data_IF_635512615237
#
_entry.id   IF_635512615237
#
_cell.length_a   1.000
_cell.length_b   1.000
_cell.length_c   1.000
_cell.angle_alpha   90.00
_cell.angle_beta   90.00
_cell.angle_gamma   90.00
#
_symmetry.space_group_name_H-M   'P 1'
#
loop_
_entity.id
_entity.type
_entity.pdbx_description
1 polymer ?
#
# COMPACT_ATOMS: atom_id res chain seq x y z
N UNK A 1 -7.80 3.05 4.07
CA UNK A 1 -7.49 4.58 4.04
C UNK A 1 -8.45 5.33 4.33
N UNK A 2 -8.12 6.49 5.37
CA UNK A 2 -9.12 7.32 5.92
C UNK A 2 -9.20 8.06 5.11
N UNK A 3 -10.25 9.09 4.80
CA UNK A 3 -10.53 10.48 4.12
C UNK A 3 -11.99 11.10 4.43
N UNK A 4 -11.55 11.94 4.69
CA UNK A 4 -13.38 12.87 4.24
C UNK A 4 -13.88 13.49 3.21
N UNK A 5 -14.67 13.44 3.19
CA UNK A 5 -16.23 13.47 2.11
C UNK A 5 -15.43 15.08 1.43
N UNK A 6 -15.54 16.06 2.45
CA UNK A 6 -15.07 17.66 2.28
C UNK A 6 -13.98 17.65 1.24
N UNK A 7 -12.61 16.42 1.61
CA UNK A 7 -11.49 16.62 1.02
C UNK A 7 -11.56 16.10 -0.43
N UNK A 8 -12.77 15.22 -0.53
CA UNK A 8 -12.58 14.63 -1.97
C UNK A 8 -13.77 15.41 -3.24
N UNK A 9 -13.99 16.65 -1.87
CA UNK A 9 -14.76 17.99 -2.81
C UNK A 9 -13.83 19.14 -2.90
N UNK A 10 -12.64 18.85 -2.35
CA UNK A 10 -11.54 20.01 -3.29
C UNK A 10 -11.41 19.50 -4.36
N UNK A 11 -11.22 18.12 -5.03
CA UNK A 11 -11.19 17.77 -6.29
C UNK A 11 -12.12 17.70 -7.62
N UNK A 12 -13.90 17.53 -6.53
CA UNK A 12 -14.90 16.80 -7.59
C UNK A 12 -15.72 17.70 -7.27
N UNK A 13 -16.88 18.41 -7.81
CA UNK A 13 -18.39 18.59 -7.86
C UNK A 13 -19.20 17.25 -7.01
N UNK A 14 -19.09 16.81 -5.77
CA UNK A 14 -20.39 16.11 -5.47
C UNK A 14 -21.56 16.19 -4.72
N UNK A 15 -22.54 16.11 -6.03
CA UNK A 15 -23.92 16.15 -5.53
C UNK A 15 -24.76 14.97 -4.79
N UNK A 16 -24.21 14.14 -4.93
CA UNK A 16 -24.76 12.47 -4.44
C UNK A 16 -24.29 12.58 -2.59
N UNK A 17 -25.07 11.70 -2.10
CA UNK A 17 -25.09 11.77 -0.71
C UNK A 17 -23.87 10.40 -0.58
N UNK A 18 -22.92 10.76 1.06
CA UNK A 18 -22.15 9.93 0.85
C UNK A 18 -21.68 8.40 0.65
N UNK A 19 -23.47 7.21 1.02
CA UNK A 19 -24.02 6.24 1.43
C UNK A 19 -23.79 6.03 -0.29
N UNK A 20 -24.40 6.59 -1.26
CA UNK A 20 -24.46 6.60 -2.50
C UNK A 20 -22.73 6.13 -3.11
N UNK A 21 -22.25 7.57 -2.83
CA UNK A 21 -20.67 7.68 -3.19
C UNK A 21 -19.88 6.45 -3.09
N UNK A 22 -20.00 6.02 -1.30
CA UNK A 22 -19.26 4.59 -1.31
C UNK A 22 -19.98 3.46 -1.39
N UNK A 23 -21.34 3.45 -2.30
CA UNK A 23 -21.29 2.16 -2.96
C UNK A 23 -20.91 2.29 -4.15
N UNK A 24 -20.80 3.39 -5.02
CA UNK A 24 -20.21 3.32 -6.05
C UNK A 24 -18.66 3.24 -5.74
N UNK A 25 -17.92 3.34 -5.40
CA UNK A 25 -16.58 3.14 -4.67
C UNK A 25 -16.46 1.70 -4.86
N UNK A 26 -17.33 1.35 -3.69
CA UNK A 26 -17.12 -0.32 -3.64
C UNK A 26 -17.33 -1.11 -4.73
N UNK A 27 -18.37 -0.75 -5.16
CA UNK A 27 -19.43 -1.81 -7.05
C UNK A 27 -18.06 -1.68 -7.83
N UNK A 28 -17.49 -0.56 -8.02
CA UNK A 28 -15.69 -0.53 -9.01
C UNK A 28 -14.46 -1.32 -7.92
N UNK A 29 -14.84 -1.79 -7.43
CA UNK A 29 -13.55 -2.66 -6.82
C UNK A 29 -12.54 -1.23 -5.39
N UNK A 30 -13.24 -0.56 -5.08
CA UNK A 30 -12.58 0.18 -3.69
C UNK A 30 -13.55 -0.04 -2.61
N UNK A 31 -13.49 -1.40 -2.07
CA UNK A 31 -14.36 -1.44 -0.80
C UNK A 31 -14.25 -0.30 0.15
N UNK A 32 -15.21 0.16 0.58
CA UNK A 32 -15.69 0.82 1.62
C UNK A 32 -16.06 0.05 2.76
N UNK A 33 -15.12 0.25 4.03
CA UNK A 33 -14.98 -0.70 5.40
C UNK A 33 -16.40 -0.21 6.22
N UNK A 34 -16.26 1.25 6.24
CA UNK A 34 -16.95 2.06 7.24
C UNK A 34 -16.91 3.78 6.92
N UNK A 35 -18.14 3.87 7.45
CA UNK A 35 -18.53 5.43 6.90
C UNK A 35 -18.84 6.17 8.63
N UNK A 36 -17.88 6.90 9.10
CA UNK A 36 -18.13 7.64 10.84
C UNK A 36 -18.21 8.86 10.37
N UNK A 37 -19.25 9.58 10.72
CA UNK A 37 -19.75 10.83 11.71
C UNK A 37 -18.75 11.48 12.28
N UNK A 38 -17.86 12.63 11.51
CA UNK A 38 -17.01 13.38 12.46
C UNK A 38 -17.57 14.93 12.09
N UNK A 39 -17.79 15.92 13.21
CA UNK A 39 -18.56 16.84 13.62
C UNK A 39 -19.57 16.98 12.25
N UNK A 40 -19.48 18.00 11.17
CA UNK A 40 -20.04 17.60 10.11
C UNK A 40 -19.28 17.26 8.52
N UNK A 41 -18.81 16.47 9.16
CA UNK A 41 -18.38 15.95 7.86
C UNK A 41 -18.65 14.47 7.89
N UNK A 42 -17.96 13.33 6.95
CA UNK A 42 -17.93 12.30 6.79
C UNK A 42 -16.81 11.92 6.42
N UNK A 43 -16.23 10.84 7.91
CA UNK A 43 -15.35 9.67 7.35
C UNK A 43 -15.23 8.73 6.78
N UNK A 44 -14.79 8.30 5.28
CA UNK A 44 -14.47 6.99 4.81
C UNK A 44 -13.15 6.26 5.19
N UNK A 45 -13.34 5.38 5.69
CA UNK A 45 -12.32 3.95 5.31
C UNK A 45 -12.56 3.29 4.14
N UNK A 46 -11.75 3.49 3.70
CA UNK A 46 -11.56 2.71 2.43
C UNK A 46 -9.91 1.42 2.30
N UNK A 47 -10.64 0.35 2.15
CA UNK A 47 -10.00 -0.83 2.09
C UNK A 47 -9.27 -1.13 0.35
N UNK A 48 -8.16 -0.48 0.60
CA UNK A 48 -6.89 -1.04 -0.75
C UNK A 48 -6.56 -1.82 -1.24
N UNK A 49 -7.13 -2.67 -2.60
CA UNK A 49 -6.09 -3.83 -2.57
C UNK A 49 -4.70 -3.34 -2.99
N UNK A 50 -3.60 -4.35 -2.79
CA UNK A 50 -1.96 -4.01 -2.85
C UNK A 50 -1.90 -3.49 -4.27
N UNK A 51 -2.58 -3.81 -5.24
CA UNK A 51 -2.40 -3.55 -6.55
C UNK A 51 -3.02 -2.00 -7.11
N UNK A 52 -3.78 -1.50 -6.39
CA UNK A 52 -4.35 -0.09 -6.40
C UNK A 52 -3.56 1.19 -5.58
N UNK A 53 -2.29 0.73 -5.63
CA UNK A 53 -1.49 1.87 -5.10
C UNK A 53 -1.84 3.45 -5.44
N UNK A 54 -2.16 3.50 -6.93
CA UNK A 54 -2.91 4.63 -6.98
C UNK A 54 -3.85 5.39 -6.78
N UNK A 55 -4.70 4.64 -5.50
CA UNK A 55 -6.20 5.24 -4.96
C UNK A 55 -5.31 5.34 -3.09
N UNK A 56 -3.80 5.08 -3.33
CA UNK A 56 -3.35 5.39 -1.82
C UNK A 56 -3.70 7.22 -1.57
N UNK A 57 -4.41 7.88 -1.74
CA UNK A 57 -4.34 9.41 -2.09
C UNK A 57 -5.38 9.57 -2.33
N UNK A 58 -5.96 10.93 -1.52
CA UNK A 58 -7.34 11.30 -2.02
C UNK A 58 -7.68 11.54 -3.69
N UNK A 59 -6.00 12.47 -4.36
CA UNK A 59 -6.40 12.88 -5.42
C UNK A 59 -6.56 11.33 -6.21
N UNK A 60 -5.90 10.31 -6.20
CA UNK A 60 -6.39 8.88 -6.53
C UNK A 60 -7.97 8.72 -6.66
N UNK A 61 -8.45 8.80 -5.63
CA UNK A 61 -9.63 8.35 -5.26
C UNK A 61 -10.62 9.41 -5.88
N UNK A 62 -10.20 10.48 -5.97
CA UNK A 62 -11.14 11.32 -7.32
C UNK A 62 -10.70 11.32 -8.37
N UNK A 63 -9.81 10.49 -9.02
CA UNK A 63 -9.36 10.46 -10.06
C UNK A 63 -10.33 8.80 -10.52
N UNK A 64 -10.61 8.39 -9.80
CA UNK A 64 -11.42 6.87 -9.79
C UNK A 64 -12.95 7.38 -9.63
N UNK A 65 -13.77 8.36 -8.75
CA UNK A 65 -14.59 7.92 -8.92
C UNK A 65 -15.67 9.18 -10.09
N UNK A 66 -14.20 10.08 -10.56
CA UNK A 66 -14.40 10.64 -11.87
C UNK A 66 -14.90 9.51 -13.20
N UNK A 67 -14.15 8.49 -13.36
CA UNK A 67 -14.04 7.82 -13.68
C UNK A 67 -15.50 6.59 -13.87
N UNK A 68 -15.81 6.75 -12.42
CA UNK A 68 -16.98 5.70 -12.19
C UNK A 68 -17.89 6.23 -12.50
N UNK A 69 -18.33 7.73 -12.71
CA UNK A 69 -19.27 7.90 -12.83
C UNK A 69 -19.37 10.09 -13.57
N UNK A 70 -19.74 9.88 -14.18
CA UNK A 70 -19.20 11.42 -15.06
C UNK A 70 -20.06 12.16 -14.49
N UNK A 71 -20.88 12.39 -12.83
CA UNK A 71 -21.59 13.05 -12.46
C UNK A 71 -20.88 13.92 -11.52
N UNK A 72 -19.32 13.28 -11.75
CA UNK A 72 -18.19 13.81 -10.62
C UNK A 72 -17.46 14.82 -11.32
N UNK A 73 -17.90 15.49 -11.43
CA UNK A 73 -17.25 17.04 -12.40
C UNK A 73 -15.64 17.15 -11.74
N UNK A 74 -14.74 17.30 -12.12
CA UNK A 74 -13.51 17.69 -11.82
C UNK A 74 -13.71 19.09 -11.83
N UNK A 75 -13.18 19.93 -10.67
CA UNK A 75 -13.04 21.10 -10.06
C UNK A 75 -11.71 21.69 -10.65
N UNK A 76 -11.61 22.95 -11.22
CA UNK A 76 -10.78 23.70 -11.90
C UNK A 76 -9.61 23.67 -10.98
N UNK A 77 -8.22 23.50 -11.40
CA UNK A 77 -7.41 24.03 -10.19
C UNK A 77 -7.14 25.28 -10.57
N UNK A 78 -7.30 25.89 -9.33
CA UNK A 78 -6.78 27.39 -8.56
C UNK A 78 -5.56 27.14 -8.54
N UNK A 79 -4.28 27.95 -9.53
CA UNK A 79 -3.21 28.42 -9.56
C UNK A 79 -2.86 29.86 -9.62
N UNK A 80 -3.20 30.11 -8.28
CA UNK A 80 -2.46 31.82 -7.82
C UNK A 80 -1.22 31.75 -7.97
N UNK A 81 -0.76 32.73 -8.93
CA UNK A 81 0.72 32.97 -9.09
C UNK A 81 0.80 34.03 -8.38
N UNK A 82 1.94 33.65 -6.89
CA UNK A 82 2.09 34.77 -6.10
C UNK A 82 3.96 34.80 -6.31
N UNK A 83 3.88 36.57 -5.94
CA UNK A 83 5.35 36.97 -6.68
C UNK A 83 6.35 36.03 -4.86
N UNK A 84 7.57 35.98 -5.31
CA UNK A 84 8.07 34.67 -4.89
C UNK A 84 9.03 35.35 -3.96
N UNK A 85 9.69 34.51 -2.59
CA UNK A 85 10.91 34.89 -2.11
C UNK A 85 11.53 34.41 -2.53
N UNK A 86 12.24 34.02 -3.62
CA UNK A 86 13.65 33.13 -3.85
C UNK A 86 14.91 33.00 -3.09
N UNK A 87 15.15 31.82 -2.82
CA UNK A 87 16.65 32.29 -1.90
C UNK A 87 17.64 31.21 -2.78
N UNK A 88 19.17 31.65 -2.93
CA UNK A 88 20.04 30.60 -3.51
C UNK A 88 19.81 29.03 -2.88
N UNK A 89 20.51 28.11 -3.98
CA UNK A 89 20.20 26.75 -3.74
C UNK A 89 21.00 26.46 -2.24
N UNK A 90 21.13 25.72 -1.65
CA UNK A 90 21.87 24.27 -0.67
C UNK A 90 22.93 24.32 -1.54
N UNK A 91 24.13 24.38 -0.76
CA UNK A 91 25.90 24.32 -1.28
C UNK A 91 25.87 22.99 -1.13
N UNK A 92 25.46 21.90 -0.38
CA UNK A 92 25.23 20.64 -0.63
C UNK A 92 24.81 20.03 -1.66
N UNK A 93 25.96 19.18 -2.28
CA UNK A 93 25.20 18.34 -3.56
C UNK A 93 24.88 16.82 -2.82
N UNK A 94 23.83 16.18 -4.00
CA UNK A 94 22.84 15.45 -3.95
C UNK A 94 23.54 14.47 -5.13
N UNK A 95 24.14 13.44 -4.97
CA UNK A 95 24.60 12.74 -6.09
C UNK A 95 23.75 11.18 -5.83
N UNK A 96 23.69 10.00 -7.52
CA UNK A 96 23.13 8.83 -7.06
C UNK A 96 24.28 8.21 -7.66
N UNK A 97 24.94 7.22 -6.53
CA UNK A 97 25.29 6.32 -6.89
C UNK A 97 25.41 5.21 -8.01
N UNK A 98 23.70 4.67 -8.38
CA UNK A 98 23.62 3.74 -9.43
C UNK A 98 21.84 4.66 -9.50
N UNK A 99 21.99 4.53 -10.62
CA UNK A 99 20.54 5.15 -11.36
C UNK A 99 19.27 4.28 -11.36
N UNK A 100 19.86 2.75 -11.22
CA UNK A 100 18.58 2.08 -11.08
C UNK A 100 18.04 2.29 -9.75
N UNK A 101 18.25 2.17 -8.58
CA UNK A 101 17.91 2.61 -7.03
C UNK A 101 16.75 3.97 -7.21
N UNK A 102 17.42 4.69 -7.70
CA UNK A 102 17.08 5.91 -7.48
C UNK A 102 16.57 6.66 -9.19
N UNK A 103 15.99 6.50 -9.71
CA UNK A 103 16.09 6.81 -11.47
C UNK A 103 15.23 8.13 -11.51
N UNK A 104 15.23 9.03 -10.40
CA UNK A 104 14.67 10.71 -10.46
C UNK A 104 14.73 10.58 -8.75
N UNK A 105 15.22 11.99 -8.40
CA UNK A 105 15.46 12.57 -7.03
C UNK A 105 15.03 14.10 -7.23
N UNK A 106 14.13 14.51 -6.60
CA UNK A 106 13.96 15.87 -7.10
C UNK A 106 14.23 16.79 -5.41
N UNK A 107 14.34 17.64 -5.00
CA UNK A 107 14.50 18.23 -3.98
C UNK A 107 14.54 20.23 -3.80
N UNK A 108 14.05 20.81 -2.78
CA UNK A 108 14.03 21.96 -2.64
C UNK A 108 14.87 22.44 -1.31
N UNK A 109 15.76 23.35 -0.94
CA UNK A 109 16.07 23.87 0.26
C UNK A 109 15.15 24.75 -0.02
N UNK A 110 14.80 25.14 1.71
CA UNK A 110 14.05 25.96 2.65
C UNK A 110 15.06 27.22 3.69
N UNK A 111 15.22 28.40 3.54
CA UNK A 111 15.64 29.09 4.56
C UNK A 111 14.84 30.01 5.53
N UNK A 112 15.54 30.46 6.63
CA UNK A 112 14.93 31.16 7.29
C UNK A 112 13.41 30.85 7.97
N UNK A 113 13.03 29.37 7.82
CA UNK A 113 11.63 29.37 8.34
C UNK A 113 10.95 29.83 9.77
N UNK A 114 9.90 30.41 9.91
CA UNK A 114 9.19 30.98 10.62
C UNK A 114 8.83 29.88 11.62
N UNK A 115 9.77 30.42 13.36
CA UNK A 115 9.01 29.74 14.63
C UNK A 115 7.94 29.48 15.09
N UNK A 116 7.64 30.91 14.18
CA UNK A 116 6.08 31.09 14.61
C UNK A 116 4.82 30.38 13.84
N UNK A 117 5.34 29.99 12.58
CA UNK A 117 4.28 29.30 11.45
C UNK A 117 3.67 27.77 11.45
N UNK A 118 2.19 28.35 11.55
CA UNK A 118 1.45 27.00 11.99
C UNK A 118 0.49 26.53 10.87
N UNK A 119 0.46 25.55 10.35
CA UNK A 119 -0.21 24.67 9.56
C UNK A 119 -2.31 25.32 9.53
N UNK A 120 -2.38 25.75 8.18
CA UNK A 120 -3.78 26.04 8.70
C UNK A 120 -5.04 24.70 8.94
N UNK A 121 -5.69 25.17 10.13
CA UNK A 121 -6.41 24.03 10.89
C UNK A 121 -7.17 23.80 9.98
N UNK A 122 -7.31 22.97 8.52
CA UNK A 122 -8.12 22.73 8.00
C UNK A 122 -6.88 21.15 7.57
N UNK A 123 -5.81 21.44 7.57
CA UNK A 123 -4.76 20.70 7.35
C UNK A 123 -4.67 19.65 8.31
N UNK A 124 -4.59 20.29 9.68
CA UNK A 124 -4.08 19.60 10.69
C UNK A 124 -5.57 18.81 11.19
N UNK A 125 -6.97 19.08 11.09
CA UNK A 125 -7.77 18.73 11.14
C UNK A 125 -8.03 17.67 10.20
N UNK A 126 -7.68 17.43 9.04
CA UNK A 126 -7.55 16.58 7.68
C UNK A 126 -6.90 15.58 8.48
N UNK A 127 -5.28 15.63 8.68
CA UNK A 127 -4.63 14.83 9.59
C UNK A 127 -4.93 13.93 10.64
N UNK A 128 -5.78 14.64 11.33
CA UNK A 128 -5.96 14.03 12.31
C UNK A 128 -7.23 12.83 12.44
N UNK A 129 -8.23 13.48 12.05
CA UNK A 129 -9.33 12.33 10.92
C UNK A 129 -8.75 10.98 10.30
N UNK A 130 -7.89 11.41 9.58
CA UNK A 130 -6.80 10.27 9.00
C UNK A 130 -5.97 9.48 9.67
N UNK A 131 -5.88 10.05 11.10
CA UNK A 131 -5.01 8.83 11.95
C UNK A 131 -3.88 9.59 12.10
N UNK A 132 -3.63 10.70 11.77
CA UNK A 132 -1.79 10.99 11.60
C UNK A 132 -1.61 12.08 12.74
N UNK A 133 -0.66 11.55 13.55
CA UNK A 133 -0.68 12.78 15.33
C UNK A 133 0.03 13.82 13.78
N UNK A 134 -0.20 15.17 14.70
CA UNK A 134 0.86 16.23 14.50
C UNK A 134 2.15 15.91 15.26
N UNK A 135 3.50 16.61 14.75
CA UNK A 135 4.54 16.59 14.93
C UNK A 135 5.14 17.90 14.84
N UNK A 136 5.35 18.95 13.31
CA UNK A 136 6.14 19.50 13.30
C UNK A 136 5.50 20.09 11.92
N UNK A 137 4.79 21.46 11.79
CA UNK A 137 4.33 22.12 10.83
C UNK A 137 4.32 22.18 9.17
N UNK A 138 6.25 21.42 9.16
CA UNK A 138 6.46 21.28 7.67
C UNK A 138 6.38 19.84 7.81
N UNK A 139 6.80 18.95 8.54
CA UNK A 139 6.68 17.25 8.26
C UNK A 139 4.82 16.93 8.24
N UNK A 140 4.36 17.88 8.55
CA UNK A 140 2.90 17.44 8.57
C UNK A 140 2.29 18.21 7.81
N UNK A 141 2.90 19.21 6.87
CA UNK A 141 2.42 19.58 5.33
C UNK A 141 3.03 18.62 4.79
N UNK A 142 4.05 17.62 4.53
CA UNK A 142 4.23 16.61 4.06
C UNK A 142 4.01 15.41 3.60
N UNK A 143 3.09 14.92 5.21
CA UNK A 143 2.13 13.58 5.32
C UNK A 143 0.49 13.95 4.44
N UNK A 144 0.04 15.71 4.80
CA UNK A 144 -0.66 15.81 4.18
C UNK A 144 -0.69 16.01 2.38
N UNK A 145 0.91 16.06 2.02
CA UNK A 145 0.75 16.19 0.48
C UNK A 145 0.90 14.48 0.34
N UNK A 146 1.75 13.72 1.33
CA UNK A 146 1.28 12.26 1.00
C UNK A 146 -0.28 11.68 0.70
N UNK A 147 -1.12 11.92 1.93
CA UNK A 147 -2.06 11.56 1.55
C UNK A 147 -3.35 12.45 0.89
N UNK A 148 -2.83 13.69 0.58
CA UNK A 148 -3.39 13.99 -1.04
C UNK A 148 -3.23 13.83 -2.14
N UNK A 149 -1.87 13.44 -2.17
CA UNK A 149 -1.51 13.84 -4.13
C UNK A 149 -0.84 11.93 -3.59
N UNK A 150 -0.69 11.55 -3.05
CA UNK A 150 0.49 10.01 -3.14
C UNK A 150 1.45 9.73 -3.04
N UNK A 151 2.06 11.45 -2.98
CA UNK A 151 4.15 11.11 -3.04
C UNK A 151 4.44 11.06 -1.64
N UNK A 152 4.77 10.39 -1.05
CA UNK A 152 5.34 9.97 -0.07
C UNK A 152 7.13 11.09 -0.33
N UNK A 153 7.23 12.09 0.53
CA UNK A 153 8.12 13.10 1.05
C UNK A 153 9.07 12.74 2.12
N UNK A 154 10.20 13.90 2.20
CA UNK A 154 11.10 13.80 3.48
C UNK A 154 11.74 15.35 3.62
N UNK A 155 11.70 15.33 4.99
CA UNK A 155 12.60 16.91 5.68
C UNK A 155 14.07 16.48 6.25
N UNK A 156 14.59 17.13 5.94
CA UNK A 156 16.15 16.89 6.29
C UNK A 156 16.46 18.39 7.22
N UNK A 157 16.91 18.20 8.59
CA UNK A 157 17.59 19.67 9.18
C UNK A 157 19.12 20.10 8.21
N UNK A 158 19.20 21.22 7.17
CA UNK A 158 19.90 21.21 6.65
C UNK A 158 21.25 21.51 7.24
N UNK A 159 21.27 21.99 8.37
CA UNK A 159 22.23 22.27 9.41
C UNK A 159 23.10 21.35 10.19
N UNK A 160 22.56 19.76 10.27
CA UNK A 160 22.66 18.79 10.55
C UNK A 160 23.21 18.27 9.32
N UNK A 161 23.53 18.36 8.36
CA UNK A 161 24.00 17.49 6.92
C UNK A 161 25.61 18.43 7.32
N UNK A 162 26.39 16.87 6.96
CA UNK A 162 28.02 17.03 6.54
C UNK A 162 28.03 16.52 5.47
N UNK A 163 28.61 17.91 4.93
CA UNK A 163 29.51 17.76 2.96
C UNK A 163 28.30 17.22 2.34
N UNK A 164 28.29 16.55 1.35
CA UNK A 164 27.83 16.27 0.30
C UNK A 164 27.20 14.54 0.35
N UNK A 165 25.85 14.76 0.09
CA UNK A 165 25.00 13.50 0.12
C UNK A 165 24.95 12.43 -1.06
N UNK A 166 24.74 11.22 -0.66
CA UNK A 166 24.91 10.52 -1.92
C UNK A 166 23.79 9.17 -1.42
N UNK A 167 23.18 8.87 -2.63
CA UNK A 167 21.85 7.39 -2.74
C UNK A 167 22.77 6.69 -3.24
N UNK A 168 22.77 5.57 -2.39
CA UNK A 168 23.42 4.73 -2.50
C UNK A 168 22.80 3.20 -2.10
N UNK A 169 23.33 1.53 -2.43
CA UNK A 169 22.79 0.90 -1.53
C UNK A 169 23.92 0.75 -0.49
N UNK A 170 23.52 0.32 0.91
CA UNK A 170 24.13 0.18 2.47
C UNK A 170 25.01 -1.05 2.52
N UNK A 171 26.20 -0.27 2.73
CA UNK A 171 27.08 -1.31 3.47
C UNK A 171 26.54 -2.78 4.08
N UNK A 172 27.13 -3.69 3.88
CA UNK A 172 26.93 -4.89 4.75
C UNK A 172 26.88 -4.40 6.37
N UNK A 173 26.35 -4.63 7.43
CA UNK A 173 26.02 -4.07 8.25
C UNK A 173 26.28 -3.17 9.37
N UNK A 174 26.13 -1.87 7.98
CA UNK A 174 25.87 -0.43 8.34
C UNK A 174 24.55 -0.08 9.50
N UNK A 175 24.51 0.77 10.43
CA UNK A 175 23.66 0.65 11.04
C UNK A 175 22.88 2.21 10.94
N UNK A 176 21.37 2.19 10.94
CA UNK A 176 20.70 3.71 10.87
C UNK A 176 20.14 3.80 12.50
N UNK A 177 19.98 4.86 13.03
CA UNK A 177 18.86 5.31 14.22
C UNK A 177 18.06 6.10 13.55
N UNK A 178 16.88 5.52 13.76
CA UNK A 178 15.72 5.81 12.71
C UNK A 178 14.76 6.20 13.80
N UNK A 179 14.21 6.97 13.19
CA UNK A 179 12.68 8.33 14.07
C UNK A 179 12.17 7.64 15.00
N UNK A 180 12.11 6.20 15.13
CA UNK A 180 11.16 5.64 16.09
C UNK A 180 12.51 5.80 17.45
N UNK A 181 13.56 6.00 17.09
CA UNK A 181 14.71 5.66 18.27
C UNK A 181 15.62 4.20 18.13
N UNK A 182 15.16 3.53 17.24
CA UNK A 182 15.46 2.23 17.40
C UNK A 182 16.67 2.22 16.35
N UNK A 183 17.75 1.30 16.57
CA UNK A 183 18.63 1.31 15.76
C UNK A 183 19.06 -0.03 14.62
N UNK A 184 18.82 0.12 13.08
CA UNK A 184 18.39 -1.22 12.64
C UNK A 184 19.78 -1.32 11.77
N UNK A 185 20.32 -2.54 11.79
CA UNK A 185 21.31 -2.96 10.78
C UNK A 185 20.82 -3.43 9.41
N UNK A 186 21.31 -2.58 8.75
CA UNK A 186 21.16 -3.01 7.25
C UNK A 186 22.07 -4.16 7.13
N UNK A 187 21.49 -4.46 5.51
CA UNK A 187 22.04 -5.38 4.50
C UNK A 187 22.55 -4.39 3.51
N UNK A 188 23.56 -5.20 2.54
CA UNK A 188 23.39 -4.20 0.88
C UNK A 188 22.50 -4.44 0.35
N UNK A 189 21.03 -4.71 0.70
CA UNK A 189 20.21 -4.67 -0.43
C UNK A 189 18.94 -3.36 -0.03
N UNK A 190 19.65 -2.77 0.66
CA UNK A 190 18.69 -1.35 1.64
C UNK A 190 19.40 -0.28 0.93
N UNK A 191 18.48 0.46 -0.26
CA UNK A 191 18.82 1.50 -0.54
C UNK A 191 18.53 2.92 1.01
N UNK A 192 20.25 3.71 0.95
CA UNK A 192 19.97 4.29 1.97
C UNK A 192 20.63 5.68 1.28
N UNK A 193 20.28 6.96 1.65
CA UNK A 193 20.66 7.93 1.75
C UNK A 193 21.44 8.84 3.09
N UNK A 194 23.01 8.64 2.88
CA UNK A 194 24.05 9.70 3.02
C UNK A 194 24.79 10.60 3.52
N UNK A 195 24.82 11.31 4.24
CA UNK A 195 26.18 12.42 4.17
C UNK A 195 27.65 11.82 3.53
N UNK A 196 28.57 12.64 4.83
CA UNK A 196 29.86 12.39 4.47
C UNK A 196 30.35 11.28 5.47
N UNK A 197 29.28 11.33 6.52
CA UNK A 197 29.65 10.63 8.14
C UNK A 197 28.87 9.64 8.01
N UNK A 198 27.43 9.70 8.30
CA UNK A 198 26.68 8.53 8.39
C UNK A 198 25.53 8.52 7.43
N UNK A 199 24.53 7.44 7.73
CA UNK A 199 23.01 7.70 6.90
C UNK A 199 22.25 8.42 7.47
N UNK A 200 21.36 9.08 6.60
CA UNK A 200 20.51 10.33 7.28
C UNK A 200 19.26 9.76 6.53
N UNK A 201 19.08 8.94 6.11
CA UNK A 201 18.01 7.81 5.98
C UNK A 201 17.30 6.57 5.38
N UNK A 202 16.85 6.27 5.88
CA UNK A 202 16.35 4.36 4.96
C UNK A 202 15.89 4.83 3.95
N UNK A 203 16.20 4.93 2.33
CA UNK A 203 15.49 5.56 1.51
C UNK A 203 14.38 4.82 1.24
N UNK A 204 12.70 6.19 1.36
CA UNK A 204 11.59 5.22 1.04
C UNK A 204 11.10 4.42 2.14
N UNK A 205 11.70 4.63 3.33
CA UNK A 205 10.85 3.75 4.48
C UNK A 205 11.34 4.78 5.91
N UNK A 206 11.86 5.42 6.09
CA UNK A 206 12.02 5.83 7.41
C UNK A 206 13.01 6.78 7.58
N UNK A 207 13.46 8.02 7.74
CA UNK A 207 14.19 8.76 8.16
C UNK A 207 15.72 8.66 9.41
N UNK A 208 16.38 9.35 9.72
CA UNK A 208 17.39 9.50 10.90
C UNK A 208 16.85 10.53 11.74
N UNK A 209 17.01 10.04 12.96
CA UNK A 209 17.02 10.78 14.05
C UNK A 209 17.84 12.09 14.37
N UNK A 210 19.06 11.82 13.89
CA UNK A 210 19.97 13.00 13.67
C UNK A 210 20.04 13.96 13.00
N UNK A 211 19.23 13.73 11.76
CA UNK A 211 18.92 14.76 10.55
C UNK A 211 17.61 15.31 10.76
N UNK A 212 17.43 14.60 11.64
CA UNK A 212 15.39 15.33 11.95
C UNK A 212 14.76 16.67 12.04
N UNK A 213 13.83 16.93 11.68
CA UNK A 213 13.73 18.47 12.14
C UNK A 213 13.08 18.72 13.41
N UNK A 214 13.19 19.70 13.93
CA UNK A 214 12.31 19.56 15.42
C UNK A 214 12.66 21.59 15.44
N UNK A 215 11.71 21.91 16.31
CA UNK A 215 11.20 23.43 16.42
C UNK A 215 12.30 24.74 16.30
N UNK A 216 13.28 24.07 16.48
CA UNK A 216 14.75 25.72 16.61
C UNK A 216 15.36 25.14 14.92
N UNK A 217 15.37 24.02 14.32
CA UNK A 217 15.10 23.64 12.72
C UNK A 217 14.94 25.10 11.74
N UNK A 218 16.06 25.76 11.23
CA UNK A 218 15.51 27.08 10.65
C UNK A 218 15.65 26.53 8.90
N UNK A 219 16.61 25.71 8.50
CA UNK A 219 17.13 25.74 7.32
C UNK A 219 16.41 23.86 7.11
N UNK A 220 15.33 23.64 6.05
CA UNK A 220 15.40 22.56 5.61
C UNK A 220 15.60 22.20 4.55
N UNK A 221 16.10 20.80 3.67
CA UNK A 221 15.90 20.43 2.85
C UNK A 221 14.96 19.30 2.55
N UNK A 222 13.78 19.69 1.38
CA UNK A 222 12.58 18.41 1.47
C UNK A 222 13.20 18.09 0.23
N UNK A 223 12.82 16.83 0.12
CA UNK A 223 13.05 15.11 -0.49
C UNK A 223 11.91 15.30 -0.98
N UNK A 224 11.92 14.87 -2.18
CA UNK A 224 10.51 14.05 -2.73
C UNK A 224 11.02 13.29 -4.28
N UNK A 225 11.48 11.88 -4.31
CA UNK A 225 11.48 10.89 -4.72
C UNK A 225 11.26 9.65 -5.43
N UNK A 226 11.55 9.52 -6.79
CA UNK A 226 10.40 7.89 -6.98
C UNK A 226 12.19 6.83 -6.97
N UNK A 227 11.87 5.71 -6.01
CA UNK A 227 12.54 4.24 -5.90
C UNK A 227 12.22 3.32 -6.48
N UNK A 228 12.65 2.31 -7.41
CA UNK A 228 11.80 1.05 -7.73
C UNK A 228 11.43 0.26 -6.93
N UNK A 229 10.00 0.41 -7.10
CA UNK A 229 9.29 -0.36 -6.09
C UNK A 229 9.95 -1.95 -5.97
N UNK A 230 10.22 -2.72 -6.76
CA UNK A 230 10.73 -4.20 -6.89
C UNK A 230 12.19 -4.03 -5.61
N UNK A 231 13.14 -3.10 -5.43
CA UNK A 231 14.09 -2.97 -4.58
C UNK A 231 13.71 -2.52 -3.47
N UNK A 232 12.53 -1.38 -3.21
CA UNK A 232 11.57 -1.63 -1.83
C UNK A 232 11.08 -2.86 -1.07
N UNK A 233 10.72 -3.46 -1.93
CA UNK A 233 9.32 -4.67 -1.89
C UNK A 233 9.98 -5.34 -0.58
N UNK A 234 9.35 -5.38 0.08
CA UNK A 234 9.64 -6.32 1.52
C UNK A 234 11.04 -5.66 2.73
N UNK A 235 11.09 -4.48 1.89
CA UNK A 235 12.47 -4.78 3.00
C UNK A 235 12.29 -3.97 4.02
N UNK A 236 11.09 -3.48 4.43
CA UNK A 236 10.67 -2.48 5.89
C UNK A 236 10.12 -3.45 6.45
N UNK A 237 9.72 -4.53 5.71
CA UNK A 237 8.91 -6.00 6.86
C UNK A 237 10.41 -6.73 7.04
N UNK A 238 10.50 -6.90 6.32
CA UNK A 238 12.42 -7.83 6.71
C UNK A 238 13.06 -7.02 8.31
N UNK A 239 12.97 -5.79 8.19
CA UNK A 239 13.18 -4.42 9.72
C UNK A 239 12.23 -4.66 10.65
N UNK A 240 10.94 -5.67 10.25
CA UNK A 240 10.07 -5.23 10.98
C UNK A 240 9.21 -3.73 11.37
N UNK A 241 9.57 -2.75 10.17
CA UNK A 241 9.01 -1.04 9.85
C UNK A 241 7.72 -1.57 8.64
N UNK A 242 6.62 -0.44 9.34
CA UNK A 242 5.96 -0.42 8.33
C UNK A 242 5.25 1.05 8.58
N UNK A 243 5.37 1.72 7.36
CA UNK A 243 5.36 3.30 7.55
C UNK A 243 4.80 3.67 6.10
N UNK A 244 3.92 4.47 6.28
CA UNK A 244 3.14 4.80 5.37
C UNK A 244 3.82 5.01 3.96
N UNK A 245 5.17 5.62 4.29
CA UNK A 245 6.36 6.02 3.17
C UNK A 245 6.19 4.56 2.74
N UNK A 246 6.81 3.58 3.21
CA UNK A 246 7.19 2.48 2.95
C UNK A 246 5.98 1.44 2.06
N UNK A 247 4.70 1.52 2.69
CA UNK A 247 3.58 1.07 2.08
C UNK A 247 3.31 1.71 0.92
N UNK A 248 3.54 2.91 0.44
CA UNK A 248 3.49 3.77 -0.94
C UNK A 248 4.64 3.17 -2.07
N UNK A 249 6.04 3.32 -1.78
CA UNK A 249 6.82 2.81 -2.17
C UNK A 249 6.93 1.69 -2.68
N UNK A 250 6.45 0.12 -1.72
CA UNK A 250 6.65 -0.66 -2.31
C UNK A 250 5.50 -1.26 -2.80
N UNK A 251 4.91 -0.55 -2.91
CA UNK A 251 3.77 -0.86 -4.15
C UNK A 251 3.51 0.14 -5.53
N UNK A 252 4.74 0.70 -5.55
CA UNK A 252 5.10 1.90 -6.90
C UNK A 252 4.12 2.86 -6.85
N UNK A 253 4.75 4.45 -6.61
CA UNK A 253 4.50 5.79 -7.15
C UNK A 253 4.43 6.17 -8.21
N UNK A 254 3.71 6.97 -8.57
CA UNK A 254 3.65 7.30 -10.03
C UNK A 254 5.21 8.15 -10.27
N UNK A 255 5.89 7.83 -11.37
CA UNK A 255 7.23 8.60 -10.87
C UNK A 255 7.17 9.94 -11.69
N UNK A 256 6.24 10.03 -12.71
CA UNK A 256 5.83 11.56 -12.23
C UNK A 256 5.51 13.03 -11.41
N UNK A 257 5.12 11.88 -10.51
CA UNK A 257 4.62 12.94 -9.13
C UNK A 257 5.52 13.92 -8.41
N UNK A 258 7.35 12.95 -8.04
CA UNK A 258 7.68 13.83 -7.20
C UNK A 258 7.94 15.63 -7.28
N UNK A 259 8.30 15.94 -8.55
CA UNK A 259 8.68 17.43 -8.66
C UNK A 259 7.18 18.12 -9.10
N UNK A 260 5.60 17.09 -8.98
CA UNK A 260 4.69 18.15 -8.49
C UNK A 260 4.23 17.86 -7.49
N UNK A 261 4.44 16.91 -6.34
CA UNK A 261 4.74 17.30 -5.16
C UNK A 261 5.10 18.50 -4.41
N UNK A 262 6.40 18.65 -4.79
CA UNK A 262 7.12 19.92 -4.39
C UNK A 262 6.31 21.03 -4.70
N UNK A 263 6.18 21.03 -6.32
CA UNK A 263 5.45 22.33 -6.30
C UNK A 263 4.47 22.79 -5.66
N UNK A 264 3.22 21.20 -5.51
CA UNK A 264 2.12 21.59 -4.35
C UNK A 264 2.41 22.02 -2.95
N UNK A 265 3.56 21.58 -2.52
CA UNK A 265 4.36 21.93 -0.99
C UNK A 265 4.82 23.73 -1.29
N UNK A 266 5.41 24.15 -2.18
CA UNK A 266 5.45 25.16 -2.43
C UNK A 266 4.19 26.25 -2.82
N UNK A 267 3.27 25.64 -3.52
CA UNK A 267 2.08 26.39 -3.20
C UNK A 267 1.71 26.56 -2.10
N UNK A 268 1.82 25.81 -1.20
CA UNK A 268 1.35 25.72 0.60
C UNK A 268 1.94 26.94 1.48
N UNK A 269 3.07 26.89 0.91
CA UNK A 269 4.64 27.65 1.77
C UNK A 269 3.78 29.07 1.00
N UNK A 270 4.01 29.24 -0.45
CA UNK A 270 3.45 30.96 -0.20
C UNK A 270 2.51 31.74 -0.16
N UNK A 271 1.61 30.66 -0.14
CA UNK A 271 0.16 30.98 0.32
C UNK A 271 -0.05 31.65 2.12
N UNK A 272 0.93 30.85 2.59
CA UNK A 272 0.97 31.17 4.24
C UNK A 272 2.40 32.29 4.14
N UNK A 273 2.99 32.23 3.80
CA UNK A 273 4.65 33.31 3.47
C UNK A 273 5.61 32.54 4.74
N UNK A 274 6.21 31.07 4.50
CA UNK A 274 6.29 30.67 6.01
C UNK A 274 7.89 30.74 5.69
N UNK A 275 8.68 30.71 4.76
CA UNK A 275 10.11 30.85 4.38
C UNK A 275 10.56 31.26 2.83
N UNK A 276 11.98 31.55 3.16
CA UNK A 276 12.49 31.53 1.79
C UNK A 276 12.48 30.35 1.05
N UNK A 277 12.69 29.89 -0.61
CA UNK A 277 12.78 28.78 -0.76
C UNK A 277 13.54 28.55 -2.37
N UNK A 278 14.41 27.60 -2.50
CA UNK A 278 15.10 27.29 -3.87
C UNK A 278 14.32 27.18 -4.62
N UNK A 279 14.85 27.18 -5.77
CA UNK A 279 14.55 26.82 -7.27
C UNK A 279 14.35 24.62 -7.00
N UNK A 280 13.23 23.89 -7.84
CA UNK A 280 13.41 22.61 -7.58
C UNK A 280 14.79 21.74 -8.18
N UNK A 281 15.30 21.24 -7.54
CA UNK A 281 16.52 20.60 -8.15
C UNK A 281 16.09 19.48 -8.43
N UNK A 282 16.64 19.00 -9.61
CA UNK A 282 16.02 17.56 -10.67
C UNK A 282 17.63 16.83 -10.83
N UNK A 283 17.91 15.89 -9.95
CA UNK A 283 18.42 14.87 -10.14
C UNK A 283 17.58 13.44 -11.01
N UNK A 284 17.82 13.46 -12.52
CA UNK A 284 17.12 12.26 -13.20
C UNK A 284 18.22 11.11 -14.02
N UNK A 285 17.43 9.83 -14.34
CA UNK A 285 18.10 9.23 -15.44
C UNK A 285 16.94 8.49 -16.15
N UNK A 286 16.44 9.62 -17.30
CA UNK A 286 15.25 8.94 -17.69
C UNK A 286 14.99 7.49 -18.65
N UNK A 287 16.57 6.78 -18.81
CA UNK A 287 16.87 5.48 -18.78
C UNK A 287 16.09 4.29 -18.08
N UNK A 288 16.20 4.70 -17.17
CA UNK A 288 16.24 3.88 -15.74
C UNK A 288 14.72 4.05 -15.04
N UNK A 289 13.81 5.24 -15.60
CA UNK A 289 12.28 5.43 -15.39
C UNK A 289 11.27 4.11 -15.92
N UNK A 290 10.51 3.29 -15.36
CA UNK A 290 9.96 2.54 -15.34
C UNK A 290 8.95 2.97 -17.27
N UNK A 291 9.52 1.97 -17.84
CA UNK A 291 8.35 2.16 -19.16
C UNK A 291 7.07 1.66 -19.22
N UNK A 292 6.50 2.30 -20.02
CA UNK A 292 4.86 2.08 -19.93
C UNK A 292 4.58 0.29 -20.61
N UNK A 293 3.84 -0.25 -20.11
CA UNK A 293 3.50 -1.07 -20.28
C UNK A 293 2.54 -1.27 -21.82
N UNK A 294 3.16 -1.94 -22.87
CA UNK A 294 2.04 -2.08 -23.74
C UNK A 294 1.97 -3.42 -24.03
N UNK A 295 0.13 -3.64 -23.90
CA UNK A 295 -0.58 -4.67 -23.84
C UNK A 295 -0.79 -5.29 -25.47
N UNK A 296 -0.97 -6.07 -26.59
CA UNK A 296 -1.84 -6.19 -27.41
C UNK A 296 -3.08 -6.49 -26.77
N UNK A 297 -4.59 -6.21 -27.32
CA UNK A 297 -5.89 -6.29 -27.06
C UNK A 297 -6.10 -7.69 -27.85
N UNK A 298 -7.16 -8.39 -27.65
CA UNK A 298 -7.59 -9.68 -27.86
C UNK A 298 -9.26 -9.53 -27.57
N UNK A 299 -10.12 -8.76 -28.08
CA UNK A 299 -11.43 -8.35 -27.80
C UNK A 299 -12.15 -9.57 -27.79
N UNK A 300 -11.84 -11.02 -28.57
CA UNK A 300 -12.31 -12.04 -28.52
C UNK A 300 -12.47 -12.68 -27.07
N UNK A 301 -11.19 -12.51 -26.75
CA UNK A 301 -11.04 -13.38 -25.39
C UNK A 301 -11.73 -12.18 -24.29
N UNK A 302 -11.15 -11.15 -24.52
CA UNK A 302 -12.06 -10.00 -23.01
C UNK A 302 -13.57 -10.53 -23.21
N UNK A 303 -14.36 -10.92 -23.79
CA UNK A 303 -15.58 -11.21 -24.52
C UNK A 303 -15.92 -12.52 -23.67
N UNK A 304 -15.09 -13.19 -24.39
CA UNK A 304 -15.09 -14.92 -23.76
C UNK A 304 -14.87 -14.71 -21.85
N UNK A 305 -13.82 -13.96 -21.11
CA UNK A 305 -13.55 -14.01 -20.31
C UNK A 305 -14.85 -13.62 -19.16
N UNK A 306 -15.34 -11.91 -19.52
CA UNK A 306 -16.20 -11.60 -18.86
C UNK A 306 -17.40 -12.08 -19.33
N UNK A 307 -17.60 -12.65 -20.13
CA UNK A 307 -18.88 -13.92 -20.22
C UNK A 307 -20.09 -12.89 -20.98
N UNK A 308 -20.13 -11.81 -21.82
CA UNK A 308 -20.66 -11.02 -22.49
C UNK A 308 -20.19 -10.38 -23.56
N UNK A 309 -21.44 -10.19 -24.76
CA UNK A 309 -21.13 -9.02 -25.68
C UNK A 309 -20.96 -7.95 -25.68
N UNK A 310 -19.57 -7.18 -25.93
CA UNK A 310 -19.02 -5.62 -25.88
C UNK A 310 -18.52 -5.47 -26.63
N UNK A 311 -18.94 -4.64 -27.60
CA UNK A 311 -18.38 -3.83 -28.59
C UNK A 311 -17.08 -2.76 -28.45
N UNK A 312 -16.20 -3.19 -29.60
CA UNK A 312 -14.60 -2.85 -29.42
C UNK A 312 -14.51 -1.34 -29.10
N UNK A 313 -15.38 -0.62 -29.89
CA UNK A 313 -15.05 0.88 -29.59
C UNK A 313 -15.44 1.31 -27.90
N UNK A 314 -16.34 0.20 -27.23
CA UNK A 314 -16.85 0.36 -25.52
C UNK A 314 -15.56 -0.29 -25.15
N UNK A 315 -15.05 -0.98 -25.16
CA UNK A 315 -14.12 -1.67 -24.75
C UNK A 315 -13.03 -0.31 -24.78
N UNK A 316 -12.62 0.13 -25.75
CA UNK A 316 -11.29 1.14 -25.90
C UNK A 316 -11.98 2.19 -25.01
N UNK A 317 -13.35 2.77 -25.17
CA UNK A 317 -13.14 3.57 -24.56
C UNK A 317 -13.15 3.98 -22.58
N UNK A 318 -13.72 2.68 -22.06
CA UNK A 318 -13.50 2.08 -20.96
C UNK A 318 -12.30 2.15 -20.81
N UNK A 319 -11.14 1.84 -21.36
CA UNK A 319 -9.96 1.78 -21.23
C UNK A 319 -9.51 3.25 -21.21
N UNK A 320 -9.59 3.98 -22.51
CA UNK A 320 -9.33 5.68 -22.54
C UNK A 320 -10.03 5.96 -21.35
N UNK A 321 -10.84 6.08 -20.24
CA UNK A 321 -11.00 6.72 -19.31
C UNK A 321 -10.32 6.72 -18.14
N UNK A 322 -9.64 5.28 -17.67
CA UNK A 322 -8.37 5.26 -16.49
C UNK A 322 -7.52 5.94 -17.17
N UNK A 323 -7.25 6.78 -18.38
CA UNK A 323 -5.94 7.07 -19.06
C UNK A 323 -5.18 6.56 -19.50
N UNK A 324 -5.28 4.80 -20.03
CA UNK A 324 -4.70 4.45 -21.13
C UNK A 324 -4.36 4.97 -22.70
N UNK A 325 -3.47 4.69 -23.14
CA UNK A 325 -3.20 5.42 -24.62
C UNK A 325 -3.66 4.29 -25.67
N UNK A 326 -4.03 4.07 -26.72
CA UNK A 326 -4.27 3.23 -27.78
C UNK A 326 -3.71 3.69 -28.83
N UNK A 327 -2.30 2.58 -29.33
CA UNK A 327 -1.66 2.83 -30.88
C UNK A 327 -2.45 1.75 -31.60
N UNK A 328 -3.28 2.06 -32.24
CA UNK A 328 -3.42 2.13 -33.54
C UNK A 328 -2.77 1.44 -34.46
N UNK A 329 -1.47 1.38 -34.90
CA UNK A 329 -0.67 0.55 -35.79
C UNK A 329 -0.11 -0.95 -35.31
N UNK A 330 -0.48 -1.18 -33.92
CA UNK A 330 -0.21 -2.53 -33.13
C UNK A 330 -1.54 -3.00 -32.42
N UNK A 331 -2.32 -2.34 -32.70
CA UNK A 331 -3.69 -3.00 -31.93
C UNK A 331 -3.14 -2.99 -30.34
N UNK A 332 -2.69 -2.31 -29.51
CA UNK A 332 -2.27 -2.25 -28.24
C UNK A 332 -2.78 -1.11 -27.42
N UNK A 333 -2.75 -1.14 -26.27
CA UNK A 333 -2.89 -0.28 -24.83
C UNK A 333 -1.61 0.24 -24.36
N UNK A 334 -1.34 1.11 -23.61
CA UNK A 334 -0.23 1.63 -23.50
C UNK A 334 -0.92 1.99 -22.10
N UNK A 335 -0.56 1.54 -20.96
CA UNK A 335 -1.18 1.78 -19.31
C UNK A 335 0.05 3.38 -18.88
N UNK A 336 -1.23 4.05 -18.01
CA UNK A 336 -0.74 5.63 -17.53
C UNK A 336 0.01 5.34 -16.23
N UNK A 337 1.05 5.79 -15.97
CA UNK A 337 2.31 6.02 -14.89
C UNK A 337 2.16 5.20 -14.11
N UNK A 338 0.85 5.79 -13.46
CA UNK A 338 0.54 5.61 -11.99
C UNK A 338 -0.19 3.80 -12.19
N UNK A 339 -0.45 3.23 -12.64
CA UNK A 339 -1.08 2.05 -13.06
C UNK A 339 0.00 0.66 -13.06
N UNK A 340 0.77 0.87 -12.17
CA UNK A 340 2.25 0.01 -11.90
C UNK A 340 1.09 -1.41 -11.97
N UNK A 341 -0.08 -1.76 -12.19
CA UNK A 341 -0.14 -3.02 -11.72
C UNK A 341 -1.09 -3.16 -13.03
N UNK A 342 -1.33 -2.94 -14.22
CA UNK A 342 -1.79 -2.76 -15.61
C UNK A 342 -0.42 -3.32 -16.80
N UNK A 343 -0.49 -4.64 -16.13
CA UNK A 343 1.23 -5.65 -16.92
C UNK A 343 0.58 -6.41 -17.84
N UNK A 344 -0.38 -6.95 -18.20
CA UNK A 344 -1.16 -8.13 -18.41
C UNK A 344 -2.77 -8.37 -19.30
N UNK A 345 -3.00 -9.38 -20.05
CA UNK A 345 -4.20 -9.00 -20.63
C UNK A 345 -5.50 -9.06 -19.65
N UNK A 346 -5.16 -9.83 -18.81
CA UNK A 346 -6.18 -10.23 -17.71
C UNK A 346 -6.37 -8.78 -16.60
N UNK A 347 -5.33 -8.17 -16.01
CA UNK A 347 -5.79 -6.72 -16.07
C UNK A 347 -6.41 -5.84 -16.12
N UNK A 348 -6.28 -6.11 -18.05
CA UNK A 348 -7.33 -5.43 -18.29
C UNK A 348 -8.20 -5.39 -18.98
N UNK A 349 -9.08 -6.44 -18.60
CA UNK A 349 -9.91 -7.77 -18.66
C UNK A 349 -11.32 -6.97 -17.48
N UNK A 350 -9.91 -7.18 -15.77
CA UNK A 350 -10.50 -6.68 -15.10
C UNK A 350 -11.27 -5.28 -14.81
N UNK A 351 -9.93 -4.23 -15.58
CA UNK A 351 -10.99 -2.60 -16.12
C UNK A 351 -11.70 -2.96 -16.47
N UNK A 352 -12.07 -3.77 -17.91
CA UNK A 352 -13.20 -3.11 -18.65
C UNK A 352 -14.11 -3.75 -17.63
N UNK A 353 -14.22 -4.98 -16.62
CA UNK A 353 -15.19 -5.55 -16.40
C UNK A 353 -16.03 -4.54 -14.99
N UNK A 354 -14.92 -3.85 -14.10
CA UNK A 354 -15.27 -3.20 -13.11
C UNK A 354 -15.81 -2.27 -13.48
N UNK A 355 -15.64 -1.58 -14.62
CA UNK A 355 -16.01 0.04 -15.56
C UNK A 355 -17.26 -0.13 -15.88
N UNK A 356 -17.56 -1.49 -16.61
CA UNK A 356 -18.91 -1.72 -17.40
C UNK A 356 -20.09 -2.16 -15.97
N UNK A 357 -19.44 -2.19 -14.79
CA UNK A 357 -20.36 -2.63 -13.63
C UNK A 357 -20.48 -3.99 -13.59
N UNK A 358 -20.08 -5.08 -12.67
CA UNK A 358 -20.73 -6.21 -12.06
C UNK A 358 -22.39 -6.88 -12.36
N UNK A 359 -23.26 -5.61 -11.89
CA UNK A 359 -24.58 -5.54 -11.89
C UNK A 359 -24.96 -5.70 -13.58
N UNK A 360 -24.33 -5.54 -14.38
CA UNK A 360 -25.08 -5.29 -16.01
C UNK A 360 -24.46 -6.64 -16.23
N UNK A 361 -23.94 -7.31 -15.76
CA UNK A 361 -23.02 -8.81 -15.89
C UNK A 361 -24.19 -10.05 -15.81
N UNK A 362 -24.93 -10.66 -17.18
CA UNK A 362 -26.30 -11.45 -16.79
C UNK A 362 -25.52 -12.93 -15.84
N UNK A 363 -26.45 -13.17 -15.46
CA UNK A 363 -25.93 -14.62 -14.06
C UNK A 363 -26.41 -15.59 -15.45
N UNK A 364 -25.82 -16.44 -16.06
CA UNK A 364 -26.37 -17.39 -17.19
C UNK A 364 -25.71 -18.80 -16.24
N UNK A 365 -26.83 -19.52 -16.22
CA UNK A 365 -26.59 -21.08 -16.26
C UNK A 365 -25.53 -21.40 -16.44
N UNK A 366 -24.64 -22.17 -15.84
CA UNK A 366 -23.78 -23.34 -16.86
C UNK A 366 -24.89 -24.83 -17.48
N UNK A 367 -24.54 -25.11 -18.13
CA UNK A 367 -25.11 -26.09 -19.09
C UNK A 367 -24.36 -27.19 -18.60
N UNK A 368 -24.09 -28.14 -17.75
CA UNK A 368 -23.39 -29.24 -18.10
C UNK A 368 -23.53 -30.54 -17.80
N UNK A 369 -22.98 -31.17 -18.98
CA UNK A 369 -23.72 -32.53 -19.18
C UNK A 369 -23.14 -33.26 -17.72
N UNK A 370 -24.00 -33.62 -17.00
CA UNK A 370 -23.43 -34.67 -16.24
C UNK A 370 -23.29 -35.73 -16.48
N UNK A 371 -22.03 -36.24 -16.17
CA UNK A 371 -21.32 -37.26 -16.90
C UNK A 371 -20.97 -38.37 -15.15
N UNK A 372 -21.10 -39.08 -15.11
CA UNK A 372 -21.01 -40.25 -13.58
C UNK A 372 -19.46 -40.00 -13.54
N UNK A 373 -18.62 -39.27 -13.37
CA UNK A 373 -17.30 -39.41 -12.38
C UNK A 373 -17.16 -41.22 -11.93
N UNK A 374 -15.92 -41.11 -11.91
CA UNK A 374 -15.76 -42.60 -11.22
C UNK A 374 -15.38 -42.07 -9.69
N UNK A 375 -15.47 -42.48 -8.82
CA UNK A 375 -15.18 -42.19 -7.00
C UNK A 375 -13.93 -42.68 -7.24
N UNK A 376 -13.20 -41.55 -7.01
CA UNK A 376 -11.46 -42.23 -6.27
C UNK A 376 -11.48 -43.19 -4.80
N UNK A 377 -11.17 -44.35 -5.39
CA UNK A 377 -11.35 -45.10 -4.48
C UNK A 377 -10.84 -44.83 -2.58
N UNK A 378 -9.81 -44.05 -2.51
CA UNK A 378 -9.94 -44.04 -1.39
C UNK A 378 -11.12 -43.08 -0.58
N UNK A 379 -11.58 -42.28 -1.13
CA UNK A 379 -13.13 -41.37 -0.59
C UNK A 379 -14.03 -42.60 -0.47
N UNK A 380 -14.30 -43.83 -1.14
CA UNK A 380 -15.26 -44.69 -0.94
C UNK A 380 -14.55 -45.28 0.49
N UNK A 381 -13.54 -45.93 0.39
CA UNK A 381 -12.82 -46.81 1.42
C UNK A 381 -13.23 -45.95 3.16
N UNK A 382 -13.05 -44.47 2.89
CA UNK A 382 -12.55 -43.80 3.94
C UNK A 382 -14.16 -43.46 4.46
N UNK A 383 -15.64 -43.26 3.74
CA UNK A 383 -16.85 -42.87 3.46
C UNK A 383 -17.57 -44.99 4.48
N UNK A 384 -17.02 -46.00 4.00
CA UNK A 384 -17.31 -47.08 4.32
C UNK A 384 -16.77 -47.10 5.94
N UNK A 385 -15.42 -46.68 6.10
CA UNK A 385 -14.80 -46.97 7.52
C UNK A 385 -15.69 -45.83 8.77
N UNK A 386 -15.67 -44.59 8.32
CA UNK A 386 -16.92 -43.65 8.63
C UNK A 386 -18.49 -44.31 9.03
N UNK A 387 -19.00 -44.83 8.05
CA UNK A 387 -20.12 -45.38 8.38
C UNK A 387 -20.43 -46.30 9.34
N UNK A 388 -18.88 -47.55 9.33
CA UNK A 388 -18.86 -48.43 10.25
C UNK A 388 -18.93 -47.99 11.42
N UNK A 389 -18.23 -46.78 11.51
CA UNK A 389 -17.96 -46.58 12.85
C UNK A 389 -18.63 -45.74 13.73
N UNK A 390 -19.25 -44.83 13.02
CA UNK A 390 -20.90 -44.32 13.08
C UNK A 390 -21.74 -45.41 13.47
N UNK A 391 -22.30 -46.27 12.57
CA UNK A 391 -23.18 -47.10 12.99
C UNK A 391 -22.77 -47.94 14.39
N UNK A 392 -21.17 -48.14 15.01
CA UNK A 392 -20.95 -48.47 16.15
C UNK A 392 -20.66 -47.58 17.36
N UNK A 393 -22.00 -46.66 17.22
CA UNK A 393 -21.66 -45.13 18.35
C UNK A 393 -20.53 -44.43 18.70
N UNK A 394 -19.78 -44.58 17.58
CA UNK A 394 -18.30 -43.79 17.48
C UNK A 394 -19.04 -42.30 16.64
N UNK A 395 -18.07 -41.54 17.65
CA UNK A 395 -18.56 -39.47 17.23
C UNK A 395 -16.79 -39.29 16.44
N UNK A 396 -17.22 -38.86 15.01
CA UNK A 396 -16.05 -38.13 14.67
C UNK A 396 -15.21 -36.90 15.65
N UNK A 397 -14.20 -36.79 15.78
CA UNK A 397 -13.17 -35.35 15.90
C UNK A 397 -12.57 -35.15 15.35
N UNK A 398 -12.75 -33.81 14.76
CA UNK A 398 -11.69 -32.85 14.13
C UNK A 398 -10.87 -32.25 15.45
N UNK A 399 -9.68 -32.25 15.19
CA UNK A 399 -8.64 -31.65 16.32
C UNK A 399 -7.52 -30.94 15.74
N UNK A 400 -6.69 -29.81 16.42
CA UNK A 400 -5.93 -29.30 15.97
C UNK A 400 -5.09 -29.86 15.81
N UNK A 401 -3.61 -29.84 14.75
CA UNK A 401 -2.56 -30.57 14.60
C UNK A 401 -1.58 -30.44 15.65
N UNK A 402 -1.50 -29.18 16.32
CA UNK A 402 -0.65 -28.52 16.85
C UNK A 402 -0.93 -28.79 18.76
N UNK A 403 0.01 -29.08 19.53
CA UNK A 403 0.16 -29.05 20.68
C UNK A 403 1.71 -28.75 21.58
N UNK A 404 1.60 -28.41 22.57
CA UNK A 404 2.93 -27.80 23.63
C UNK A 404 3.56 -29.39 23.77
N UNK A 405 4.44 -29.15 25.11
CA UNK A 405 5.46 -29.85 25.41
C UNK A 405 4.59 -31.01 26.40
N UNK A 406 3.83 -30.26 27.55
CA UNK A 406 3.15 -30.62 28.50
C UNK A 406 2.16 -32.15 27.64
N UNK A 407 1.65 -31.71 26.67
CA UNK A 407 0.77 -32.74 26.37
C UNK A 407 1.21 -33.98 25.60
N UNK A 408 2.47 -33.73 25.03
CA UNK A 408 3.63 -34.98 24.83
C UNK A 408 4.02 -35.61 25.90
N UNK A 409 4.57 -34.91 26.87
CA UNK A 409 4.88 -36.00 27.89
C UNK A 409 4.19 -36.51 28.31
N UNK A 410 2.78 -36.13 29.00
CA UNK A 410 1.94 -36.75 29.97
C UNK A 410 1.30 -37.78 28.85
N UNK A 411 1.37 -37.59 27.77
CA UNK A 411 0.07 -38.69 26.97
C UNK A 411 1.41 -39.28 25.96
N UNK A 412 2.67 -39.56 25.44
CA UNK A 412 3.53 -40.18 24.86
C UNK A 412 4.30 -40.99 25.58
N UNK A 413 3.39 -42.58 25.74
CA UNK A 413 3.80 -43.34 26.34
C UNK A 413 5.07 -43.87 25.46
N UNK A 414 6.26 -43.94 26.08
CA UNK A 414 6.99 -44.50 26.38
C UNK A 414 7.89 -45.17 24.71
N UNK A 415 7.91 -44.38 23.71
CA UNK A 415 8.32 -44.45 22.58
C UNK A 415 9.52 -43.29 22.30
N UNK A 416 10.27 -44.15 22.61
CA UNK A 416 11.85 -43.26 22.53
C UNK A 416 12.49 -42.83 21.01
N UNK A 417 11.57 -43.04 20.11
CA UNK A 417 11.19 -43.19 18.81
C UNK A 417 10.70 -41.85 17.94
N UNK A 418 10.46 -40.60 18.92
CA UNK A 418 10.04 -39.52 18.56
C UNK A 418 10.33 -38.45 18.99
N UNK A 419 11.69 -38.44 19.34
CA UNK A 419 12.68 -37.31 20.22
C UNK A 419 12.77 -35.67 18.80
N UNK A 420 12.07 -36.35 17.47
CA UNK A 420 12.35 -34.99 17.22
C UNK A 420 10.62 -34.47 16.78
N UNK A 421 10.04 -33.63 17.53
CA UNK A 421 8.71 -33.34 17.35
C UNK A 421 9.04 -31.99 16.69
N UNK A 422 8.75 -31.94 15.46
CA UNK A 422 8.48 -30.48 14.67
C UNK A 422 8.43 -29.21 15.33
N UNK A 423 8.75 -28.16 15.73
CA UNK A 423 8.67 -27.45 15.52
C UNK A 423 7.92 -26.25 14.79
N UNK A 424 7.32 -25.59 15.43
CA UNK A 424 6.96 -24.47 14.06
C UNK A 424 7.54 -23.10 14.00
N UNK A 425 8.32 -22.48 13.44
CA UNK A 425 8.90 -21.55 13.41
C UNK A 425 8.15 -20.18 13.87
N UNK A 426 7.53 -19.89 13.60
CA UNK A 426 6.10 -18.71 13.98
C UNK A 426 5.18 -18.86 14.40
N UNK A 427 5.00 -19.46 16.05
CA UNK A 427 3.88 -20.49 15.87
C UNK A 427 2.81 -18.82 16.76
N UNK A 428 1.66 -18.98 16.93
CA UNK A 428 0.95 -17.85 17.48
C UNK A 428 0.38 -18.09 19.16
N UNK A 429 0.73 -19.30 19.14
CA UNK A 429 0.65 -19.50 20.54
C UNK A 429 1.58 -20.97 21.31
N UNK A 430 2.27 -20.03 22.75
CA UNK A 430 2.78 -21.43 23.40
C UNK A 430 2.26 -22.64 23.44
N UNK A 431 0.83 -22.51 23.66
CA UNK A 431 0.05 -23.74 23.69
C UNK A 431 0.39 -24.55 22.77
N UNK A 432 0.23 -24.53 21.57
CA UNK A 432 0.55 -24.62 19.58
C UNK A 432 1.30 -24.32 18.87
N UNK A 433 2.69 -25.36 19.62
CA UNK A 433 4.14 -24.94 18.98
C UNK A 433 4.68 -25.90 18.12
N UNK A 434 4.15 -27.03 18.66
CA UNK A 434 5.06 -28.42 17.39
C UNK A 434 3.91 -29.26 16.85
N UNK A 435 4.09 -30.10 16.13
CA UNK A 435 3.33 -30.77 15.33
C UNK A 435 2.42 -32.45 16.66
N UNK A 436 1.71 -32.64 16.64
CA UNK A 436 1.53 -33.84 17.42
C UNK A 436 2.09 -34.70 16.49
N UNK A 437 2.61 -35.98 17.62
CA UNK A 437 2.78 -37.25 17.04
C UNK A 437 2.08 -38.50 17.02
N UNK A 438 0.97 -38.02 17.72
CA UNK A 438 -0.36 -39.06 17.94
C UNK A 438 -1.92 -38.23 18.22
N UNK A 439 -2.71 -39.12 18.11
CA UNK A 439 -4.10 -38.37 18.44
C UNK A 439 -4.85 -38.79 19.96
N UNK A 440 -3.82 -39.09 20.54
CA UNK A 440 -4.38 -39.69 21.99
C UNK A 440 -4.34 -38.76 22.75
N UNK A 441 -3.56 -37.31 22.88
CA UNK A 441 -3.78 -36.22 23.87
C UNK A 441 -5.03 -35.33 23.15
N UNK A 442 -5.55 -35.46 22.10
CA UNK A 442 -6.51 -34.74 21.41
C UNK A 442 -8.00 -34.91 22.12
N UNK A 443 -7.55 -36.63 21.52
CA UNK A 443 -8.88 -36.95 22.27
C UNK A 443 -9.13 -37.13 23.24
N UNK A 444 -8.25 -37.33 24.08
CA UNK A 444 -8.13 -37.07 25.61
C UNK A 444 -8.98 -35.93 26.27
N UNK A 445 -8.63 -34.73 25.28
CA UNK A 445 -8.80 -33.28 25.77
C UNK A 445 -10.40 -32.94 25.42
N UNK A 446 -10.83 -33.76 24.54
CA UNK A 446 -12.10 -33.85 23.97
C UNK A 446 -13.25 -34.63 25.47
N UNK A 447 -12.86 -35.79 25.54
CA UNK A 447 -13.12 -36.16 27.10
C UNK A 447 -13.31 -35.73 27.95
N UNK A 448 -12.15 -35.12 28.44
CA UNK A 448 -12.15 -33.97 29.77
C UNK A 448 -13.29 -32.81 29.19
N UNK A 449 -13.17 -31.94 28.04
CA UNK A 449 -14.23 -30.89 27.54
C UNK A 449 -15.67 -31.02 27.57
N UNK A 450 -15.95 -32.85 26.90
CA UNK A 450 -17.44 -33.19 27.10
C UNK A 450 -18.02 -33.50 28.60
N UNK A 451 -17.09 -33.97 29.37
CA UNK A 451 -17.44 -34.07 30.64
C UNK A 451 -17.61 -33.00 32.00
N UNK A 452 -16.75 -31.96 31.42
CA UNK A 452 -16.82 -30.97 32.65
C UNK A 452 -18.27 -30.03 31.63
N UNK A 453 -18.70 -30.23 30.67
CA UNK A 453 -20.26 -29.51 30.02
C UNK A 453 -20.78 -30.50 30.28
N UNK A 454 -21.30 -32.11 29.98
CA UNK A 454 -21.82 -32.87 30.61
C UNK A 454 -22.20 -33.58 31.58
N UNK A 455 -21.72 -32.28 33.00
CA UNK A 455 -22.02 -33.23 34.12
C UNK A 455 -23.01 -34.38 34.42
N UNK A 456 -23.46 -34.53 33.96
CA UNK A 456 -24.92 -35.54 33.84
C UNK A 456 -24.91 -36.80 32.95
N UNK A 457 -23.83 -37.75 33.01
CA UNK A 457 -23.66 -38.79 32.73
C UNK A 457 -22.52 -39.92 32.54
#
# INVERSE_FOLDING_TARGET
MKITRSWLEDYLDISVKTEELCHELTMAGLEVDEITKIDKDDLIDIDLTPNRSDCLSVFGVSRELNIINKKYKRKPKKNKIVNHDFCENTEIKFTIQDNKICPRYSYIYLKNISSSYANPENINTRLRNSGVNLIHPIVDMLNYIMLDFGQPMHAYDADKILGDVVIRLAKKNEVIKALDGVEYKLTNENIVIADSKEIISLAGIIGSENTSVAESTKNIIIESAFFDPNLLANKARKLKLHTESSHRFERGVDFNLPEKALQKFINILQENKVCEYSDIQIIEDTNFLPKKNKVKLNYENIRKEIGIEIENDEILKLLLLIGCEYDKSTDSIINPSHRYDLCIHADYVEEIARLYGYDNIPIMPEKISLQPTKRYAPFEIINNIKNYLYKNSYSECINYSFVNDSELENYDWKHKKFENHKEILNYMSIEQYKLRSNLTSSLIKNIQLNRNVNSEN
#
